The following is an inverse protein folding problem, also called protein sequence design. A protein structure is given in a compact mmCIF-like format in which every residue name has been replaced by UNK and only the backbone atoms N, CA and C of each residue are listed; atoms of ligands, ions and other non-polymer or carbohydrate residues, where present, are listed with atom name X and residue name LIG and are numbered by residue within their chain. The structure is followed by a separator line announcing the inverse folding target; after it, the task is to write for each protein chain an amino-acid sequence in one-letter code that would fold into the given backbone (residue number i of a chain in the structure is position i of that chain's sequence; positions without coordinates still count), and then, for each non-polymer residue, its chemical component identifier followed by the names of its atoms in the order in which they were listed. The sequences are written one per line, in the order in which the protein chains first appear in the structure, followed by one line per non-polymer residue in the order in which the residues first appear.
data_IF_019739505785
#
_entry.id   IF_019739505785
#
_cell.length_a   1.000
_cell.length_b   1.000
_cell.length_c   1.000
_cell.angle_alpha   90.00
_cell.angle_beta   90.00
_cell.angle_gamma   90.00
#
_symmetry.space_group_name_H-M   'P 1'
#
loop_
_entity.id
_entity.type
_entity.pdbx_description
1 polymer ?
#
# COMPACT_ATOMS: atom_id res chain seq x y z
N UNK A 1 14.34 -22.25 -14.28
CA UNK A 1 13.34 -21.50 -14.86
C UNK A 1 12.45 -21.06 -13.04
N UNK A 2 11.64 -19.29 -13.23
CA UNK A 2 10.56 -18.63 -12.76
C UNK A 2 11.74 -18.50 -11.69
N UNK A 3 11.89 -16.79 -11.52
CA UNK A 3 11.42 -15.87 -11.05
C UNK A 3 11.46 -14.27 -11.31
N UNK A 4 12.43 -14.05 -12.45
CA UNK A 4 12.90 -12.78 -12.56
C UNK A 4 11.88 -11.57 -13.59
N UNK A 5 10.85 -12.27 -14.24
CA UNK A 5 10.08 -11.64 -15.36
C UNK A 5 9.28 -10.57 -14.69
N UNK A 6 8.42 -10.59 -13.35
CA UNK A 6 7.93 -9.77 -12.22
C UNK A 6 8.50 -8.34 -11.94
N UNK A 7 10.19 -7.97 -12.33
CA UNK A 7 10.97 -7.39 -11.64
C UNK A 7 11.01 -6.21 -12.76
N UNK A 8 11.24 -7.04 -13.73
CA UNK A 8 11.51 -5.88 -15.21
C UNK A 8 10.21 -5.61 -15.27
N UNK A 9 9.19 -5.38 -15.04
CA UNK A 9 7.86 -4.61 -14.67
C UNK A 9 7.77 -3.48 -14.09
N UNK A 10 8.63 -3.21 -12.93
CA UNK A 10 8.93 -2.13 -11.99
C UNK A 10 9.93 -1.10 -12.74
N UNK A 11 10.82 -1.46 -13.52
CA UNK A 11 11.75 -0.66 -14.12
C UNK A 11 11.28 0.18 -15.22
N UNK A 12 10.10 -0.22 -15.53
CA UNK A 12 9.45 0.76 -16.99
C UNK A 12 8.58 1.70 -16.70
N UNK A 13 7.81 1.93 -15.25
CA UNK A 13 6.88 2.46 -15.15
C UNK A 13 7.26 3.92 -14.83
N UNK A 14 8.82 4.54 -15.07
CA UNK A 14 9.53 5.75 -15.07
C UNK A 14 8.76 6.78 -16.18
N UNK A 15 7.77 7.16 -15.99
CA UNK A 15 7.85 7.66 -16.96
C UNK A 15 5.84 7.53 -17.33
N UNK A 16 4.68 7.95 -16.61
CA UNK A 16 3.78 9.15 -16.90
C UNK A 16 2.90 9.69 -15.42
N UNK A 17 3.78 10.60 -14.75
CA UNK A 17 3.36 11.60 -14.05
C UNK A 17 2.25 12.21 -14.09
N UNK A 18 0.98 11.83 -14.54
CA UNK A 18 -0.58 11.95 -14.46
C UNK A 18 -1.41 12.50 -13.08
N UNK A 19 -1.66 13.24 -12.15
CA UNK A 19 -1.32 13.58 -10.99
C UNK A 19 -2.78 12.02 -10.24
N UNK A 20 -1.94 10.83 -10.10
CA UNK A 20 -2.38 10.08 -9.10
C UNK A 20 -2.64 10.53 -7.87
N UNK A 21 -4.18 10.37 -7.51
CA UNK A 21 -4.59 10.69 -6.19
C UNK A 21 -4.57 9.44 -5.19
N UNK A 22 -3.44 9.46 -4.77
CA UNK A 22 -2.92 8.34 -3.81
C UNK A 22 -4.13 8.32 -2.66
N UNK A 23 -4.38 9.32 -2.14
CA UNK A 23 -5.74 9.86 -1.32
C UNK A 23 -7.24 8.75 -1.44
N UNK A 24 -7.23 9.36 -2.84
CA UNK A 24 -8.48 8.68 -3.60
C UNK A 24 -8.26 7.42 -3.61
N UNK A 25 -7.72 6.43 -4.01
CA UNK A 25 -7.08 5.68 -3.91
C UNK A 25 -7.37 5.24 -2.44
N UNK A 26 -7.02 4.76 -1.51
CA UNK A 26 -6.92 4.63 -0.73
C UNK A 26 -8.56 4.90 0.50
N UNK A 27 -8.91 5.68 0.14
CA UNK A 27 -10.33 6.17 0.65
C UNK A 27 -11.40 4.98 -0.03
N UNK A 28 -11.07 4.74 -1.23
CA UNK A 28 -12.04 3.78 -2.06
C UNK A 28 -11.77 2.20 -1.61
N UNK A 29 -10.05 1.70 -1.08
CA UNK A 29 -9.66 1.08 -0.65
C UNK A 29 -10.12 0.56 0.84
N UNK A 30 -10.26 1.64 1.81
CA UNK A 30 -10.50 1.74 3.52
C UNK A 30 -12.24 0.84 3.22
N UNK A 31 -13.14 0.92 2.30
CA UNK A 31 -14.31 -0.21 2.95
C UNK A 31 -13.93 -1.21 2.80
N UNK A 32 -13.13 -1.44 1.75
CA UNK A 32 -12.67 -2.97 1.55
C UNK A 32 -11.28 -4.19 1.98
N UNK A 33 -12.05 -4.18 3.33
CA UNK A 33 -10.69 -5.12 3.89
C UNK A 33 -10.39 -6.09 3.08
N UNK A 34 -10.83 -6.79 2.95
CA UNK A 34 -10.86 -7.78 1.96
C UNK A 34 -9.75 -7.91 0.48
N UNK A 35 -9.62 -6.87 0.23
CA UNK A 35 -8.63 -6.27 -0.74
C UNK A 35 -7.04 -6.31 0.24
N UNK A 36 -6.72 -6.19 1.80
CA UNK A 36 -5.51 -5.93 2.42
C UNK A 36 -5.35 -6.95 3.63
N UNK A 37 -6.80 -7.03 4.33
CA UNK A 37 -6.86 -7.88 5.59
C UNK A 37 -7.00 -9.48 5.16
N UNK A 38 -6.17 -10.29 5.57
CA UNK A 38 -6.33 -11.41 5.50
C UNK A 38 -6.94 -12.37 6.26
N UNK A 39 -7.64 -11.59 7.28
CA UNK A 39 -8.21 -12.36 8.18
C UNK A 39 -9.86 -12.13 7.55
N UNK A 40 -9.96 -11.71 6.81
CA UNK A 40 -11.54 -11.70 6.10
C UNK A 40 -11.92 -13.10 5.33
N UNK A 41 -13.08 -13.47 5.60
CA UNK A 41 -13.18 -14.88 4.61
C UNK A 41 -13.15 -14.91 3.19
N UNK A 42 -13.33 -13.62 2.95
CA UNK A 42 -13.62 -13.09 1.16
C UNK A 42 -12.42 -13.11 0.83
N UNK A 43 -10.85 -12.88 1.55
CA UNK A 43 -9.71 -12.52 1.41
C UNK A 43 -8.88 -14.05 0.12
N UNK A 44 -9.84 -15.01 0.37
CA UNK A 44 -9.16 -15.94 -0.32
C UNK A 44 -9.94 -15.98 -1.79
N UNK A 45 -10.93 -14.87 -2.21
CA UNK A 45 -11.66 -14.95 -3.80
C UNK A 45 -10.80 -13.87 -4.36
N UNK A 46 -9.79 -14.71 -4.99
CA UNK A 46 -9.30 -13.49 -5.85
C UNK A 46 -10.04 -12.95 -6.93
N UNK A 47 -10.80 -13.61 -7.52
CA UNK A 47 -12.31 -12.75 -8.55
C UNK A 47 -12.92 -11.49 -7.69
N UNK A 48 -13.33 -12.06 -6.65
CA UNK A 48 -13.70 -10.51 -6.01
C UNK A 48 -12.76 -9.48 -5.66
N UNK A 49 -11.36 -9.90 -5.55
CA UNK A 49 -10.68 -8.86 -5.36
C UNK A 49 -10.13 -8.05 -7.14
N UNK A 50 -10.49 -8.98 -7.60
CA UNK A 50 -9.81 -8.38 -9.06
C UNK A 50 -10.77 -7.45 -10.01
N UNK A 51 -12.50 -7.98 -9.62
CA UNK A 51 -13.22 -6.92 -9.39
C UNK A 51 -13.62 -5.75 -9.05
N UNK A 52 -13.41 -6.37 -7.69
CA UNK A 52 -13.02 -4.44 -6.85
C UNK A 52 -11.70 -3.47 -7.34
N UNK A 53 -10.59 -4.70 -7.74
CA UNK A 53 -9.56 -3.62 -8.24
C UNK A 53 -10.13 -2.64 -9.33
N UNK A 54 -10.46 -3.62 -10.22
CA UNK A 54 -11.45 -2.94 -11.35
C UNK A 54 -12.49 -2.10 -11.34
N UNK A 55 -12.97 -1.47 -10.27
CA UNK A 55 -13.99 -0.89 -10.11
C UNK A 55 -13.41 0.39 -9.28
N UNK A 56 -12.29 -0.21 -8.86
CA UNK A 56 -11.45 1.15 -8.23
C UNK A 56 -10.40 1.82 -9.32
N UNK A 57 -10.29 1.35 -9.67
CA UNK A 57 -9.39 1.82 -11.06
C UNK A 57 -10.52 2.24 -11.50
N UNK A 58 -11.29 2.20 -12.21
CA UNK A 58 -11.89 2.61 -13.25
C UNK A 58 -12.46 4.29 -12.93
N UNK A 59 -13.06 4.28 -11.10
CA UNK A 59 -13.25 5.05 -10.79
C UNK A 59 -12.09 6.58 -10.72
N UNK A 60 -10.54 5.69 -10.95
CA UNK A 60 -9.45 6.98 -11.07
C UNK A 60 -8.83 6.56 -12.41
N UNK A 61 -9.91 6.12 -13.26
CA UNK A 61 -8.96 6.48 -14.60
C UNK A 61 -7.93 5.29 -14.66
N UNK A 62 -8.08 4.29 -14.34
CA UNK A 62 -7.03 3.46 -14.11
C UNK A 62 -7.19 1.89 -14.82
N UNK A 63 -6.29 1.19 -14.93
CA UNK A 63 -7.08 -0.32 -14.71
C UNK A 63 -6.35 -1.21 -13.27
N UNK A 64 -7.54 -1.85 -13.54
CA UNK A 64 -7.28 -2.71 -11.93
C UNK A 64 -6.02 -2.82 -11.13
N UNK A 65 -5.75 -3.47 -12.64
CA UNK A 65 -3.88 -4.31 -12.38
C UNK A 65 -3.08 -2.66 -11.48
N UNK A 66 -3.04 -1.80 -12.51
CA UNK A 66 -2.01 -0.56 -12.08
C UNK A 66 -3.34 0.03 -11.17
N UNK A 67 -3.68 0.17 -10.45
CA UNK A 67 -4.51 0.57 -9.13
C UNK A 67 -3.98 -0.40 -8.04
N UNK A 68 -3.99 -1.83 -8.14
CA UNK A 68 -3.60 -2.60 -7.05
C UNK A 68 -2.03 -2.64 -6.91
N UNK A 69 -1.12 -2.71 -7.90
CA UNK A 69 0.08 -2.31 -8.21
C UNK A 69 0.45 -0.65 -7.43
N UNK A 70 0.02 0.08 -7.56
CA UNK A 70 0.28 1.38 -6.63
C UNK A 70 -0.32 1.20 -5.25
N UNK A 71 -1.56 0.82 -5.24
CA UNK A 71 -1.68 0.16 -3.57
C UNK A 71 -0.64 -0.65 -3.18
N UNK A 72 -0.15 -1.19 -3.85
CA UNK A 72 0.90 -2.36 -2.93
C UNK A 72 2.49 -1.60 -3.47
N UNK A 73 2.68 -0.56 -4.11
CA UNK A 73 3.72 0.05 -3.94
C UNK A 73 3.69 1.01 -2.70
N UNK A 74 2.80 1.56 -2.37
CA UNK A 74 2.29 2.75 -1.69
C UNK A 74 2.62 1.91 0.16
N UNK A 75 1.65 0.87 0.18
CA UNK A 75 2.01 -0.24 1.04
C UNK A 75 3.51 -0.72 1.21
N UNK A 76 4.48 -0.96 0.45
CA UNK A 76 5.73 -1.25 0.23
C UNK A 76 6.71 -0.16 0.99
N UNK A 77 5.99 1.18 0.39
CA UNK A 77 7.13 2.05 1.07
C UNK A 77 6.86 2.80 2.89
N UNK A 78 5.21 2.54 3.04
CA UNK A 78 4.73 2.15 4.03
C UNK A 78 5.62 1.61 5.14
N UNK A 79 5.15 0.63 5.24
CA UNK A 79 6.40 -0.81 5.67
C UNK A 79 7.84 -0.60 5.78
N UNK A 80 8.61 0.17 4.78
CA UNK A 80 10.01 0.23 4.74
C UNK A 80 10.18 1.37 5.73
N UNK A 81 9.49 2.34 5.45
CA UNK A 81 9.37 3.50 7.14
C UNK A 81 8.95 3.71 8.02
N UNK A 82 8.12 2.44 7.83
CA UNK A 82 7.39 1.91 9.81
C UNK A 82 8.45 1.17 10.75
N UNK A 83 9.39 0.61 9.27
CA UNK A 83 10.48 -0.57 10.03
C UNK A 83 11.81 0.14 10.44
N UNK A 84 11.79 1.23 9.70
CA UNK A 84 13.00 2.21 9.68
C UNK A 84 12.43 2.91 10.75
N UNK A 85 11.40 3.46 11.42
CA UNK A 85 11.00 4.14 12.71
C UNK A 85 10.98 3.46 13.95
N UNK A 86 10.74 1.64 13.67
CA UNK A 86 10.61 1.01 14.85
C UNK A 86 12.22 0.42 15.09
N UNK A 87 12.72 0.55 14.19
CA UNK A 87 14.42 0.03 14.32
C UNK A 87 15.22 1.27 15.05
N UNK A 88 15.01 2.25 14.61
CA UNK A 88 15.29 3.96 15.27
C UNK A 88 14.57 3.98 16.41
N UNK A 89 14.36 3.54 17.26
CA UNK A 89 13.57 3.02 18.36
C UNK A 89 13.94 2.28 19.03
N UNK A 90 14.09 1.05 19.07
CA UNK A 90 14.65 -0.32 19.64
C UNK A 90 15.95 -0.05 20.02
N UNK A 91 16.60 0.52 19.10
CA UNK A 91 18.21 0.76 19.06
C UNK A 91 18.57 1.70 19.74
N UNK A 92 17.82 1.99 20.90
CA UNK A 92 18.91 2.99 22.05
C UNK A 92 19.09 4.31 21.53
N UNK A 93 19.06 4.80 20.32
CA UNK A 93 19.45 6.11 19.51
C UNK A 93 17.94 6.82 20.21
N UNK A 94 18.98 7.86 20.94
CA UNK A 94 17.72 9.07 21.08
C UNK A 94 16.84 9.32 20.18
N UNK A 95 15.44 9.57 21.21
CA UNK A 95 14.54 10.22 20.23
C UNK A 95 14.46 11.11 19.30
N UNK A 96 15.44 11.96 19.39
CA UNK A 96 16.06 12.70 18.61
C UNK A 96 16.62 12.55 16.66
N UNK A 97 17.05 11.09 16.81
CA UNK A 97 17.45 10.22 15.44
C UNK A 97 16.47 9.76 14.62
N UNK A 98 15.21 10.05 15.08
CA UNK A 98 14.02 9.22 14.57
C UNK A 98 14.10 9.76 13.09
N UNK A 99 14.12 9.27 11.87
CA UNK A 99 14.22 9.84 10.48
C UNK A 99 12.88 10.31 10.48
N UNK A 100 12.14 11.48 10.33
CA UNK A 100 10.92 12.45 9.60
C UNK A 100 10.75 11.90 9.03
N UNK A 101 9.66 10.96 9.29
CA UNK A 101 8.70 10.66 7.75
C UNK A 101 7.94 11.62 6.89
N UNK A 102 8.57 11.93 5.68
CA UNK A 102 8.01 13.28 4.71
C UNK A 102 7.02 12.67 4.30
N UNK A 103 6.64 11.71 3.59
CA UNK A 103 6.10 11.03 3.05
C UNK A 103 4.34 11.50 2.97
N UNK A 104 3.82 12.13 2.58
CA UNK A 104 2.29 12.89 2.82
C UNK A 104 1.32 11.68 2.87
N UNK A 105 1.49 10.52 2.27
CA UNK A 105 0.52 9.72 2.43
C UNK A 105 0.89 8.70 3.32
N UNK A 106 1.73 8.85 4.24
CA UNK A 106 2.30 8.21 5.50
C UNK A 106 1.11 8.12 6.56
N UNK A 107 0.50 9.21 6.76
CA UNK A 107 -0.58 9.39 7.75
C UNK A 107 -1.55 8.83 7.37
N UNK A 108 -1.94 8.85 6.33
CA UNK A 108 -3.51 7.82 5.60
C UNK A 108 -3.00 6.36 5.40
N UNK A 109 -1.77 6.20 5.16
CA UNK A 109 -1.59 4.38 5.17
C UNK A 109 -1.22 4.24 6.43
N UNK A 110 -0.78 4.86 7.59
CA UNK A 110 -0.89 4.57 8.85
C UNK A 110 -2.13 4.74 9.74
N UNK A 111 -2.57 5.40 9.41
CA UNK A 111 -4.67 5.47 10.03
C UNK A 111 -5.07 4.14 9.45
N UNK A 112 -5.06 3.37 8.00
CA UNK A 112 -5.79 2.73 7.49
C UNK A 112 -5.11 0.73 7.87
N UNK A 113 -3.82 1.34 8.36
CA UNK A 113 -3.25 0.11 8.64
C UNK A 113 -2.95 0.03 10.18
N UNK A 114 -2.68 1.09 10.87
CA UNK A 114 -2.61 1.17 12.39
C UNK A 114 -3.97 0.07 13.14
N UNK A 115 -5.21 0.17 12.23
CA UNK A 115 -6.32 -0.99 12.79
C UNK A 115 -5.97 -2.10 12.49
N UNK A 116 -4.78 -2.90 12.24
CA UNK A 116 -4.56 -4.35 12.31
C UNK A 116 -4.16 -4.87 13.69
N UNK A 117 -3.69 -3.83 14.75
CA UNK A 117 -2.41 -4.12 15.92
C UNK A 117 -3.53 -3.82 17.14
N UNK A 118 -5.07 -3.97 17.02
CA UNK A 118 -5.95 -4.22 18.25
C UNK A 118 -6.47 -5.28 18.09
N UNK A 119 -5.50 -6.56 17.97
CA UNK A 119 -5.76 -8.00 17.99
C UNK A 119 -5.71 -7.83 20.39
N UNK A 120 -6.66 -7.68 20.66
CA UNK A 120 -6.91 -7.85 22.47
C UNK A 120 -6.52 -9.88 22.32
#
# INVERSE_FOLDING_TARGET
MHIDRENKFRRLQRGNMAKFNAEALVELVRPHRFLYDNRQPDFKDTELKENRWHLIGAELGLTGEDAAKKFGNMKDRWRRLKNTQEAAQTSGRGREEVPKITWRYFKIMDGLMAKERTGT
#
